data_IF_513948778720
#
_entry.id   IF_513948778720
#
_cell.length_a   1.000
_cell.length_b   1.000
_cell.length_c   1.000
_cell.angle_alpha   90.00
_cell.angle_beta   90.00
_cell.angle_gamma   90.00
#
_symmetry.space_group_name_H-M   'P 1'
#
loop_
_entity.id
_entity.type
_entity.pdbx_description
1 polymer ?
#
# COMPACT_ATOMS: atom_id res chain seq x y z
N UNK A 1 6.76 -6.39 62.83
CA UNK A 1 6.48 -5.29 61.82
C UNK A 1 7.29 -5.60 60.29
N UNK A 2 6.72 -5.80 59.31
CA UNK A 2 7.18 -6.32 58.17
C UNK A 2 7.69 -5.22 57.39
N UNK A 3 8.46 -4.62 56.97
CA UNK A 3 9.10 -3.22 56.36
C UNK A 3 7.98 -3.01 55.43
N UNK A 4 7.17 -1.96 54.77
CA UNK A 4 6.65 -1.76 53.73
C UNK A 4 7.72 -1.40 52.82
N UNK A 5 8.22 -2.44 52.77
CA UNK A 5 9.22 -2.38 51.39
C UNK A 5 8.60 -2.68 49.78
N UNK A 6 8.51 -2.01 48.63
CA UNK A 6 8.23 -2.25 47.51
C UNK A 6 6.93 -2.64 46.82
N UNK A 7 6.11 -1.86 47.45
CA UNK A 7 4.69 -2.30 46.44
C UNK A 7 5.26 -1.51 44.80
N UNK A 8 5.06 -2.70 43.96
CA UNK A 8 4.94 -1.76 42.48
C UNK A 8 3.61 -1.44 42.08
N UNK A 9 3.97 0.12 41.77
CA UNK A 9 2.88 0.88 41.34
C UNK A 9 2.42 0.06 39.80
N UNK A 10 1.07 0.19 39.65
CA UNK A 10 0.26 -0.33 38.09
C UNK A 10 0.01 -1.81 38.13
N UNK A 11 -0.13 -2.31 39.54
CA UNK A 11 -0.08 -4.00 39.77
C UNK A 11 -1.80 -3.40 40.79
N UNK A 12 -2.85 -3.90 40.42
CA UNK A 12 -4.28 -3.81 41.06
C UNK A 12 -4.08 -5.34 41.86
N UNK A 13 -4.79 -5.75 43.13
CA UNK A 13 -5.02 -6.76 43.88
C UNK A 13 -5.91 -7.74 42.76
N UNK A 14 -5.44 -8.19 41.53
CA UNK A 14 -6.14 -9.22 40.89
C UNK A 14 -6.55 -10.40 41.55
N UNK A 15 -7.88 -10.46 42.15
CA UNK A 15 -8.80 -11.29 42.51
C UNK A 15 -8.22 -12.72 41.34
N UNK A 16 -6.94 -13.76 41.35
CA UNK A 16 -6.67 -14.57 40.37
C UNK A 16 -7.50 -15.86 40.83
N UNK A 17 -8.29 -16.25 40.26
CA UNK A 17 -9.07 -17.37 40.14
C UNK A 17 -9.33 -18.46 40.67
N UNK A 18 -9.49 -18.83 41.66
CA UNK A 18 -9.02 -19.96 42.78
C UNK A 18 -8.10 -20.72 42.32
N UNK A 19 -7.22 -21.01 43.33
CA UNK A 19 -6.04 -21.88 43.79
C UNK A 19 -5.59 -23.34 42.66
N UNK A 20 -5.19 -22.78 41.31
CA UNK A 20 -5.80 -23.96 39.61
C UNK A 20 -5.29 -22.95 38.71
N UNK A 21 -5.26 -22.00 38.75
CA UNK A 21 -5.45 -21.34 37.63
C UNK A 21 -3.62 -20.50 37.60
N UNK A 22 -2.70 -21.02 37.41
CA UNK A 22 -1.66 -21.44 36.20
C UNK A 22 -1.02 -20.35 35.74
N UNK A 23 -0.15 -20.51 35.93
CA UNK A 23 0.50 -19.79 35.12
C UNK A 23 0.56 -19.01 33.81
N UNK A 24 -0.25 -19.65 32.84
CA UNK A 24 -0.91 -18.53 31.72
C UNK A 24 -1.48 -17.25 32.32
N UNK A 25 -2.45 -17.41 33.76
CA UNK A 25 -3.32 -15.94 33.77
C UNK A 25 -2.74 -15.21 34.14
N UNK A 26 -1.63 -15.30 35.22
CA UNK A 26 -0.42 -14.53 35.87
C UNK A 26 0.52 -13.80 34.96
N UNK A 27 0.53 -14.72 33.59
CA UNK A 27 1.52 -14.17 32.27
C UNK A 27 0.89 -13.09 31.20
N UNK A 28 -0.23 -13.02 31.27
CA UNK A 28 -1.25 -12.59 30.30
C UNK A 28 -1.58 -10.80 30.97
N UNK A 29 -1.77 -11.45 32.24
CA UNK A 29 -2.11 -10.01 33.00
C UNK A 29 -0.85 -9.38 33.37
N UNK A 30 0.28 -9.41 33.48
CA UNK A 30 2.04 -9.14 33.80
C UNK A 30 2.39 -8.65 32.56
N UNK A 31 2.11 -9.26 31.15
CA UNK A 31 2.10 -9.11 29.93
C UNK A 31 1.21 -7.55 29.66
N UNK A 32 -0.24 -7.47 29.56
CA UNK A 32 -0.92 -6.60 29.29
C UNK A 32 -0.73 -5.04 30.55
N UNK A 33 -0.43 -5.55 31.74
CA UNK A 33 0.50 -4.46 32.72
C UNK A 33 1.73 -3.95 31.80
N UNK A 34 2.13 -4.60 31.36
CA UNK A 34 3.77 -3.91 30.69
C UNK A 34 3.29 -3.25 29.22
N UNK A 35 2.34 -4.00 28.86
CA UNK A 35 1.88 -3.29 27.29
C UNK A 35 1.51 -1.99 27.23
N UNK A 36 0.42 -1.64 28.33
CA UNK A 36 -0.90 -0.67 28.36
C UNK A 36 0.34 0.22 29.12
N UNK A 37 0.90 0.42 30.08
CA UNK A 37 2.06 1.28 30.38
C UNK A 37 1.38 1.49 31.81
N UNK A 38 0.73 0.23 32.21
CA UNK A 38 0.48 0.54 33.88
C UNK A 38 2.01 0.08 34.51
N UNK A 39 2.71 -0.83 34.30
CA UNK A 39 4.14 -1.57 34.61
C UNK A 39 4.84 -0.54 33.32
N UNK A 40 5.54 0.68 33.85
CA UNK A 40 6.44 1.45 33.17
C UNK A 40 7.77 1.07 32.50
N UNK A 41 7.73 0.91 31.54
CA UNK A 41 9.57 0.70 31.11
C UNK A 41 10.71 1.02 32.32
N UNK A 42 11.63 0.17 32.66
CA UNK A 42 12.75 0.06 33.76
C UNK A 42 12.19 -0.31 35.13
N UNK A 43 10.87 -0.22 35.23
CA UNK A 43 10.17 -0.39 36.58
C UNK A 43 10.77 -1.72 36.96
N UNK A 44 11.55 -1.59 37.76
CA UNK A 44 11.77 -2.81 39.03
C UNK A 44 10.88 -4.07 39.46
N UNK A 45 10.55 -4.90 38.61
CA UNK A 45 9.95 -6.24 38.94
C UNK A 45 10.12 -6.95 40.02
N UNK A 46 10.11 -6.57 41.65
CA UNK A 46 10.87 -7.65 42.70
C UNK A 46 9.99 -8.84 42.57
N UNK A 47 10.26 -10.23 42.36
CA UNK A 47 9.69 -11.63 42.60
C UNK A 47 9.10 -11.54 44.03
N UNK A 48 9.14 -11.11 44.89
CA UNK A 48 8.80 -10.98 46.64
C UNK A 48 7.36 -10.08 46.25
N UNK A 49 7.71 -8.99 45.86
CA UNK A 49 6.45 -7.73 46.01
C UNK A 49 5.36 -7.92 45.04
N UNK A 50 5.60 -8.86 43.67
CA UNK A 50 4.89 -9.28 42.76
C UNK A 50 3.68 -10.48 43.66
N UNK A 51 4.53 -11.64 44.33
CA UNK A 51 4.28 -12.64 44.66
C UNK A 51 2.88 -12.23 46.05
N UNK A 52 3.63 -11.32 46.55
CA UNK A 52 2.94 -10.54 48.01
C UNK A 52 1.58 -9.81 47.16
N UNK A 53 1.72 -9.16 46.14
CA UNK A 53 0.71 -8.28 45.87
C UNK A 53 -0.71 -9.07 45.31
N UNK A 54 0.24 -10.02 44.36
CA UNK A 54 -0.56 -10.97 43.57
C UNK A 54 -1.51 -12.36 43.95
N UNK A 55 -1.28 -12.64 45.51
CA UNK A 55 -1.38 -13.85 46.64
C UNK A 55 -0.95 -14.67 45.32
N UNK A 56 -0.23 -14.71 45.23
CA UNK A 56 0.85 -16.12 44.38
C UNK A 56 1.80 -16.57 45.37
N UNK A 57 2.85 -18.16 44.93
CA UNK A 57 4.15 -18.33 45.39
C UNK A 57 4.91 -17.64 44.39
N UNK A 58 6.20 -17.85 44.74
CA UNK A 58 7.23 -17.42 43.71
C UNK A 58 7.59 -17.41 42.80
N UNK A 59 7.18 -18.95 42.94
CA UNK A 59 7.43 -19.81 41.93
C UNK A 59 6.87 -19.49 40.61
N UNK A 60 5.53 -19.29 40.38
CA UNK A 60 4.69 -18.81 39.35
C UNK A 60 5.01 -17.30 38.53
N UNK A 61 5.41 -16.26 39.71
CA UNK A 61 5.85 -15.32 39.36
C UNK A 61 7.36 -15.38 38.72
N UNK A 62 8.26 -16.28 39.04
CA UNK A 62 9.55 -16.49 38.48
C UNK A 62 9.67 -17.14 37.08
N UNK A 63 8.40 -17.68 36.74
CA UNK A 63 8.51 -18.75 35.81
C UNK A 63 7.50 -17.53 34.31
N UNK A 64 6.83 -16.61 34.81
CA UNK A 64 6.05 -15.54 34.01
C UNK A 64 7.23 -14.55 33.46
N UNK A 65 8.12 -14.36 34.84
CA UNK A 65 8.96 -13.09 34.67
C UNK A 65 9.74 -13.83 33.48
N UNK A 66 10.60 -15.33 33.67
CA UNK A 66 11.43 -15.79 32.59
C UNK A 66 10.97 -16.00 31.30
N UNK A 67 9.73 -16.06 30.87
CA UNK A 67 8.82 -16.07 29.64
C UNK A 67 8.33 -14.33 29.27
N UNK A 68 8.21 -13.40 30.48
CA UNK A 68 8.38 -12.44 30.05
C UNK A 68 9.63 -11.61 29.09
N UNK A 69 10.56 -12.48 30.03
CA UNK A 69 12.15 -12.29 29.31
C UNK A 69 12.59 -12.98 27.93
N UNK A 70 11.95 -13.87 27.56
CA UNK A 70 12.25 -14.59 26.09
C UNK A 70 11.10 -13.86 25.58
N UNK A 71 10.46 -13.23 25.95
CA UNK A 71 9.26 -12.47 25.19
C UNK A 71 10.30 -10.76 24.56
N UNK A 72 11.29 -10.44 25.48
CA UNK A 72 11.78 -9.27 25.56
C UNK A 72 10.85 -8.29 25.92
N UNK A 73 9.98 -8.54 27.12
CA UNK A 73 9.37 -7.59 27.74
C UNK A 73 10.28 -7.21 29.00
N UNK A 74 11.01 -7.60 29.47
CA UNK A 74 11.42 -8.19 31.09
C UNK A 74 13.30 -8.32 30.65
N UNK A 75 13.96 -7.31 31.13
CA UNK A 75 15.57 -7.48 31.05
C UNK A 75 15.87 -8.51 32.73
N UNK A 76 16.53 -8.97 32.94
CA UNK A 76 16.92 -10.15 34.23
C UNK A 76 18.39 -9.87 34.31
N UNK A 77 18.77 -9.28 35.15
CA UNK A 77 20.62 -8.93 35.35
C UNK A 77 20.76 -9.75 36.65
N UNK A 78 21.87 -9.97 36.34
CA UNK A 78 23.32 -10.78 37.13
C UNK A 78 23.09 -10.75 38.24
N UNK A 79 22.23 -11.15 39.27
CA UNK A 79 22.07 -10.70 40.89
C UNK A 79 20.12 -10.36 40.76
N UNK A 80 19.57 -11.71 39.99
CA UNK A 80 17.88 -11.77 40.12
C UNK A 80 16.62 -10.09 40.04
N UNK A 81 17.14 -9.18 39.69
CA UNK A 81 16.40 -7.80 39.45
C UNK A 81 15.69 -8.39 38.31
N UNK A 82 14.43 -8.51 38.12
CA UNK A 82 13.59 -8.48 36.62
C UNK A 82 13.46 -6.94 36.96
N UNK A 83 13.72 -6.40 35.32
CA UNK A 83 13.01 -5.21 35.08
C UNK A 83 12.39 -4.46 33.74
N UNK A 84 11.20 -4.06 33.78
CA UNK A 84 10.76 -3.67 32.72
C UNK A 84 11.72 -3.78 31.60
N UNK A 85 11.46 -4.18 30.66
CA UNK A 85 12.61 -3.70 29.42
C UNK A 85 12.36 -2.10 29.02
N UNK A 86 13.70 -1.61 28.38
CA UNK A 86 13.31 -0.27 28.66
C UNK A 86 13.11 0.08 26.89
N UNK A 87 11.77 0.58 27.07
CA UNK A 87 11.42 1.21 25.80
C UNK A 87 12.11 2.45 25.16
N UNK A 88 12.90 2.39 24.17
CA UNK A 88 13.45 3.32 23.90
C UNK A 88 13.12 3.68 22.12
N UNK A 89 11.81 4.53 22.54
CA UNK A 89 11.06 5.56 21.50
C UNK A 89 11.72 5.72 20.03
N UNK A 90 13.30 6.03 20.21
CA UNK A 90 14.05 6.48 19.19
C UNK A 90 14.86 5.16 18.61
N UNK A 91 14.86 4.26 18.98
CA UNK A 91 15.46 2.94 19.05
C UNK A 91 14.37 2.21 17.59
N UNK A 92 13.23 2.33 18.31
CA UNK A 92 11.88 1.93 16.97
C UNK A 92 11.15 3.10 16.59
N UNK A 93 11.99 4.12 16.64
CA UNK A 93 11.94 4.79 15.78
C UNK A 93 12.53 4.53 14.24
N UNK A 94 14.28 4.19 14.31
CA UNK A 94 15.43 3.85 13.55
C UNK A 94 14.53 2.74 13.09
N UNK A 95 14.50 1.64 13.53
CA UNK A 95 14.22 0.09 13.56
C UNK A 95 12.76 0.40 12.23
N UNK A 96 12.31 1.03 12.52
CA UNK A 96 10.77 1.50 11.73
C UNK A 96 11.12 2.47 10.41
N UNK A 97 12.14 3.00 10.17
CA UNK A 97 12.37 3.83 9.25
C UNK A 97 13.42 2.85 8.41
N UNK A 98 14.03 1.85 8.81
CA UNK A 98 15.24 1.38 8.13
C UNK A 98 14.17 0.18 7.39
N UNK A 99 12.91 -0.24 8.47
CA UNK A 99 11.96 -0.63 7.13
C UNK A 99 11.25 -0.56 6.10
N UNK A 100 10.82 0.68 6.59
CA UNK A 100 10.33 1.40 5.48
C UNK A 100 11.28 1.74 3.68
N UNK A 101 12.30 2.07 4.54
CA UNK A 101 13.56 2.06 3.54
C UNK A 101 13.56 0.57 2.93
N UNK A 102 13.79 -0.32 3.35
CA UNK A 102 14.23 -2.18 2.97
C UNK A 102 13.01 -2.25 1.89
N UNK A 103 11.76 -2.01 2.76
CA UNK A 103 10.57 -2.38 2.31
C UNK A 103 10.01 -1.96 0.64
N UNK A 104 10.26 -0.75 0.97
CA UNK A 104 10.80 0.33 -0.34
C UNK A 104 10.87 -0.12 -1.42
N UNK A 105 12.93 -0.13 -1.22
CA UNK A 105 13.41 -0.86 -1.80
C UNK A 105 13.19 -2.21 -2.89
N UNK A 106 13.14 -3.09 -1.74
CA UNK A 106 12.37 -4.70 -2.06
C UNK A 106 11.19 -4.39 -2.75
N UNK A 107 9.97 -3.97 -2.98
CA UNK A 107 8.97 -3.43 -3.48
C UNK A 107 9.62 -2.93 -5.03
N UNK A 108 10.36 -1.99 -5.07
CA UNK A 108 10.62 -1.52 -6.33
C UNK A 108 11.57 -2.28 -7.01
N UNK A 109 12.83 -3.09 -6.31
CA UNK A 109 13.51 -3.94 -6.88
C UNK A 109 12.26 -5.13 -7.79
N UNK A 110 11.47 -5.86 -6.71
CA UNK A 110 10.85 -6.84 -7.41
C UNK A 110 9.54 -6.50 -8.54
N UNK A 111 9.29 -5.44 -8.25
CA UNK A 111 7.35 -5.09 -8.77
C UNK A 111 7.68 -5.59 -10.08
N UNK A 112 8.86 -5.38 -10.96
CA UNK A 112 8.95 -6.14 -12.66
C UNK A 112 8.50 -7.11 -12.94
N UNK A 113 8.59 -8.11 -11.60
CA UNK A 113 9.12 -9.78 -11.58
C UNK A 113 7.29 -9.94 -11.19
N UNK A 114 6.46 -9.49 -10.66
CA UNK A 114 4.93 -9.86 -9.74
C UNK A 114 4.19 -10.39 -10.99
N UNK A 115 3.60 -11.25 -10.62
CA UNK A 115 2.97 -12.32 -11.19
C UNK A 115 1.15 -12.43 -11.55
N UNK A 116 0.21 -12.57 -12.34
CA UNK A 116 -1.13 -12.81 -12.04
C UNK A 116 -1.16 -13.91 -10.32
N UNK A 117 -0.67 -14.89 -10.68
CA UNK A 117 -0.74 -15.56 -9.90
C UNK A 117 -0.32 -15.08 -8.31
N UNK A 118 0.67 -14.49 -8.19
CA UNK A 118 0.68 -13.64 -6.72
C UNK A 118 -0.13 -12.43 -6.99
N UNK A 119 -0.36 -11.52 -7.62
CA UNK A 119 -1.94 -10.68 -7.58
C UNK A 119 -3.17 -11.75 -7.04
N UNK A 120 -3.70 -13.10 -7.73
CA UNK A 120 -4.19 -13.45 -6.88
C UNK A 120 -4.38 -13.72 -5.71
N UNK A 121 -2.99 -14.59 -5.65
CA UNK A 121 -2.47 -14.80 -3.77
C UNK A 121 -2.69 -13.64 -2.89
N UNK A 122 -2.16 -12.55 -3.63
CA UNK A 122 -2.28 -10.72 -2.65
C UNK A 122 -4.11 -10.94 -2.60
N UNK A 123 -5.05 -11.29 -3.71
CA UNK A 123 -6.34 -10.69 -3.11
C UNK A 123 -6.85 -11.62 -2.01
N UNK A 124 -6.50 -12.82 -2.02
CA UNK A 124 -7.00 -14.28 -1.09
C UNK A 124 -6.30 -13.94 0.27
N UNK A 125 -5.10 -13.44 0.10
CA UNK A 125 -4.70 -12.94 1.59
C UNK A 125 -5.39 -11.65 2.36
N UNK A 126 -5.76 -10.74 0.93
CA UNK A 126 -6.52 -9.44 1.63
C UNK A 126 -8.22 -9.78 2.30
N UNK A 127 -8.47 -10.73 1.72
CA UNK A 127 -9.54 -11.59 1.78
C UNK A 127 -9.72 -12.12 3.69
N UNK A 128 -8.91 -12.18 3.81
CA UNK A 128 -7.87 -13.79 5.30
C UNK A 128 -8.48 -12.45 6.09
N UNK A 129 -7.72 -11.90 5.87
CA UNK A 129 -7.30 -10.36 6.57
C UNK A 129 -8.91 -9.36 6.86
N UNK A 130 -9.62 -9.66 6.07
CA UNK A 130 -10.68 -8.35 5.83
C UNK A 130 -11.92 -9.70 7.13
N UNK A 131 -12.13 -11.19 7.11
CA UNK A 131 -12.58 -11.76 7.40
C UNK A 131 -12.30 -12.34 8.77
N UNK A 132 -10.89 -12.29 9.26
CA UNK A 132 -10.13 -12.42 10.84
C UNK A 132 -10.47 -10.95 11.29
N UNK A 133 -11.69 -10.68 11.94
CA UNK A 133 -11.36 -9.31 12.13
C UNK A 133 -12.18 -9.28 13.54
N UNK A 134 -12.62 -10.74 13.86
CA UNK A 134 -13.28 -11.01 15.34
C UNK A 134 -11.49 -10.77 16.44
N UNK A 135 -11.97 -10.59 17.60
CA UNK A 135 -10.89 -10.47 18.89
C UNK A 135 -10.13 -11.81 18.96
N UNK A 136 -10.95 -13.07 18.27
CA UNK A 136 -10.08 -14.22 18.52
C UNK A 136 -9.33 -14.66 17.23
N UNK A 137 -10.19 -13.83 16.18
CA UNK A 137 -9.34 -14.47 15.07
C UNK A 137 -7.96 -13.29 14.57
N UNK A 138 -7.43 -12.56 15.68
CA UNK A 138 -6.06 -11.71 15.42
C UNK A 138 -5.20 -12.63 15.13
N UNK A 139 -5.02 -13.72 15.48
CA UNK A 139 -3.89 -14.88 15.00
C UNK A 139 -3.54 -14.97 13.33
N UNK A 140 -4.88 -15.20 12.35
CA UNK A 140 -5.14 -15.59 11.26
C UNK A 140 -5.09 -14.32 10.32
N UNK A 141 -5.54 -13.31 11.16
CA UNK A 141 -4.73 -11.66 10.26
C UNK A 141 -3.40 -11.22 10.37
N UNK A 142 -3.32 -11.96 11.75
CA UNK A 142 -1.16 -11.19 11.40
C UNK A 142 -0.76 -12.82 10.37
N UNK A 143 -1.07 -13.65 10.25
CA UNK A 143 -0.19 -14.34 9.35
C UNK A 143 -0.83 -14.20 7.56
N UNK A 144 -1.81 -13.82 7.69
CA UNK A 144 -2.22 -13.31 6.71
C UNK A 144 -1.80 -11.78 6.27
N UNK A 145 -1.87 -11.35 7.04
CA UNK A 145 -0.92 -9.91 7.19
C UNK A 145 0.70 -9.75 6.87
N UNK A 146 1.53 -10.66 7.46
CA UNK A 146 3.00 -11.42 6.93
C UNK A 146 3.33 -12.08 5.79
N UNK A 147 2.22 -13.03 5.25
CA UNK A 147 2.05 -13.53 3.93
C UNK A 147 2.06 -12.24 3.03
N UNK A 148 1.22 -11.52 3.53
CA UNK A 148 0.95 -9.95 2.38
C UNK A 148 2.35 -9.87 1.88
N UNK A 149 2.98 -8.95 3.10
CA UNK A 149 3.93 -8.39 3.18
C UNK A 149 5.14 -8.87 1.96
N UNK A 150 5.17 -10.40 2.88
CA UNK A 150 5.99 -11.07 2.24
C UNK A 150 6.36 -11.18 0.74
N UNK A 151 4.93 -11.60 0.14
CA UNK A 151 4.74 -11.56 -1.30
C UNK A 151 4.66 -10.21 -1.88
N UNK A 152 4.48 -8.87 -1.71
CA UNK A 152 4.96 -8.34 -2.44
C UNK A 152 5.87 -7.83 -2.48
N UNK A 153 6.95 -8.51 -1.79
CA UNK A 153 8.37 -8.33 -2.24
C UNK A 153 8.93 -9.43 -2.86
N UNK A 154 8.26 -10.58 -3.06
CA UNK A 154 8.78 -12.07 -3.75
C UNK A 154 9.59 -11.74 -4.45
N UNK A 155 9.45 -10.52 -5.58
CA UNK A 155 10.32 -10.54 -6.73
C UNK A 155 11.96 -9.73 -6.46
N UNK A 156 12.24 -9.31 -4.74
CA UNK A 156 13.29 -8.68 -4.30
C UNK A 156 14.51 -9.80 -4.17
N UNK A 157 15.62 -9.18 -4.15
CA UNK A 157 16.78 -9.97 -4.14
C UNK A 157 16.92 -11.01 -2.72
N UNK A 158 17.06 -11.93 -3.31
CA UNK A 158 16.96 -13.02 -2.21
C UNK A 158 17.61 -12.72 -0.06
N UNK A 159 19.06 -12.09 -0.18
CA UNK A 159 19.37 -11.67 0.60
C UNK A 159 18.78 -10.40 1.36
N UNK A 160 18.12 -8.71 0.33
CA UNK A 160 16.96 -8.19 0.73
C UNK A 160 16.02 -8.49 1.27
N UNK A 161 15.13 -9.77 1.18
CA UNK A 161 14.35 -10.55 1.93
C UNK A 161 14.80 -11.23 3.16
N UNK A 162 15.86 -11.32 3.34
CA UNK A 162 16.35 -11.96 4.67
C UNK A 162 16.16 -11.04 5.19
N UNK A 163 17.19 -10.20 5.54
CA UNK A 163 17.00 -8.50 5.99
C UNK A 163 15.33 -8.50 6.66
N UNK A 164 14.58 -8.23 5.66
CA UNK A 164 13.27 -8.03 6.09
C UNK A 164 12.58 -8.62 6.99
N UNK A 165 12.54 -10.27 6.71
CA UNK A 165 12.34 -10.89 7.82
C UNK A 165 13.03 -10.78 9.05
N UNK A 166 14.02 -10.67 9.11
CA UNK A 166 14.71 -10.08 10.47
C UNK A 166 14.09 -8.97 11.39
N UNK A 167 13.72 -7.51 10.18
CA UNK A 167 13.19 -6.85 10.47
C UNK A 167 11.57 -7.05 11.30
N UNK A 168 10.93 -7.76 10.02
CA UNK A 168 9.73 -8.22 10.22
C UNK A 168 9.59 -9.02 11.95
N UNK A 169 10.37 -9.66 11.99
CA UNK A 169 10.29 -10.43 12.90
C UNK A 169 10.25 -10.08 14.62
N UNK A 170 11.62 -9.07 14.75
CA UNK A 170 12.02 -8.30 15.96
C UNK A 170 10.65 -7.36 16.03
N UNK A 171 9.46 -6.95 15.09
CA UNK A 171 8.27 -5.70 15.09
C UNK A 171 7.29 -6.50 15.35
N UNK A 172 7.26 -7.68 14.76
CA UNK A 172 5.52 -9.22 15.21
C UNK A 172 4.90 -8.36 15.97
N UNK A 173 5.91 -8.86 16.89
CA UNK A 173 4.67 -9.00 18.55
C UNK A 173 4.22 -7.37 18.93
N UNK A 174 5.26 -6.08 18.92
CA UNK A 174 4.41 -5.26 18.76
C UNK A 174 3.04 -5.02 18.23
N UNK A 175 3.25 -5.07 16.83
CA UNK A 175 1.86 -4.99 16.04
C UNK A 175 0.58 -5.97 16.62
N UNK A 176 1.07 -7.17 17.22
CA UNK A 176 0.09 -8.42 17.65
C UNK A 176 -0.57 -7.72 18.66
N UNK A 177 -0.52 -7.31 19.76
CA UNK A 177 -1.36 -6.93 20.56
C UNK A 177 -2.44 -5.42 20.90
N UNK A 178 -1.58 -4.85 19.63
CA UNK A 178 -1.99 -3.75 19.56
C UNK A 178 -3.73 -3.80 18.36
N UNK A 179 -3.51 -4.52 17.57
CA UNK A 179 -4.25 -4.78 16.29
C UNK A 179 -5.67 -5.07 17.16
N UNK A 180 -6.01 -6.24 18.31
CA UNK A 180 -7.11 -6.45 19.15
C UNK A 180 -7.16 -5.35 19.71
N UNK A 181 -6.88 -4.07 20.12
CA UNK A 181 -7.23 -2.86 20.84
C UNK A 181 -7.81 -2.12 19.97
N UNK A 182 -7.41 -2.24 18.52
CA UNK A 182 -7.73 -1.08 17.58
C UNK A 182 -9.48 -0.76 17.17
N UNK A 183 -9.72 0.53 17.11
CA UNK A 183 -11.01 0.95 16.68
C UNK A 183 -11.46 0.40 15.59
N UNK A 184 -12.45 -0.30 15.17
CA UNK A 184 -12.95 -0.70 13.57
C UNK A 184 -13.23 0.04 12.62
N UNK A 185 -13.25 1.27 12.49
CA UNK A 185 -12.88 2.16 11.27
C UNK A 185 -11.36 2.27 11.45
N UNK A 186 -10.52 2.38 12.28
CA UNK A 186 -8.97 1.63 11.89
C UNK A 186 -8.27 0.44 11.16
N UNK A 187 -9.25 -0.59 11.77
CA UNK A 187 -8.93 -1.51 10.80
C UNK A 187 -9.38 -1.38 9.18
N UNK A 188 -10.11 -1.15 9.09
CA UNK A 188 -10.98 -0.83 7.93
C UNK A 188 -9.76 0.23 7.35
N UNK A 189 -9.86 1.24 7.38
CA UNK A 189 -8.32 2.20 6.79
C UNK A 189 -7.47 1.39 6.23
N UNK A 190 -6.89 0.41 7.09
CA UNK A 190 -5.43 -0.06 6.51
C UNK A 190 -5.84 -0.92 6.07
N UNK A 191 -6.72 -1.92 5.91
CA UNK A 191 -7.14 -3.41 4.89
C UNK A 191 -7.58 -2.50 3.57
N UNK A 192 -8.06 -1.43 3.66
CA UNK A 192 -8.25 -0.30 2.11
C UNK A 192 -6.69 -0.10 1.71
N UNK A 193 -5.81 0.86 2.48
CA UNK A 193 -4.13 0.68 2.05
C UNK A 193 -3.67 -0.40 1.30
N UNK A 194 -4.11 -1.96 1.80
CA UNK A 194 -3.22 -2.82 1.57
C UNK A 194 -3.94 -3.46 0.39
N UNK A 195 -5.31 -2.88 -0.13
CA UNK A 195 -5.91 -3.11 -1.16
C UNK A 195 -4.85 -2.29 -2.24
N UNK A 196 -5.11 -1.16 -2.27
CA UNK A 196 -4.49 0.11 -2.91
C UNK A 196 -3.15 -0.69 -3.14
N UNK A 197 -2.06 -0.98 -2.13
CA UNK A 197 -0.79 -1.52 -1.99
C UNK A 197 -0.98 -2.49 -3.62
N UNK A 198 -1.41 -3.88 -3.33
CA UNK A 198 -1.22 -4.89 -3.77
C UNK A 198 -1.89 -4.05 -5.43
N UNK A 199 -2.51 -3.44 -5.98
CA UNK A 199 -2.81 -2.74 -6.95
C UNK A 199 -1.85 -2.25 -7.59
N UNK A 200 -1.32 -0.97 -7.05
CA UNK A 200 -0.17 -0.57 -7.16
C UNK A 200 1.27 -1.53 -7.84
N UNK A 201 1.76 -2.47 -6.73
CA UNK A 201 2.16 -3.57 -7.41
C UNK A 201 1.83 -4.02 -8.82
N UNK A 202 0.52 -5.02 -8.34
CA UNK A 202 0.06 -5.34 -9.58
C UNK A 202 0.36 -4.74 -11.19
N UNK A 203 0.35 -3.67 -10.91
CA UNK A 203 0.06 -2.45 -12.05
C UNK A 203 1.38 -2.10 -12.79
N UNK A 204 2.48 -2.56 -11.88
CA UNK A 204 4.05 -2.19 -11.92
C UNK A 204 4.29 -0.75 -11.97
N UNK A 205 3.76 -0.37 -10.73
CA UNK A 205 3.90 1.31 -10.64
C UNK A 205 4.61 1.95 -9.48
N UNK A 206 6.31 1.67 -9.71
CA UNK A 206 7.23 1.43 -9.15
C UNK A 206 7.14 2.60 -7.60
N UNK A 207 7.02 4.15 -8.44
CA UNK A 207 6.60 5.22 -7.81
C UNK A 207 5.40 5.27 -6.06
N UNK A 208 4.87 4.59 -6.88
CA UNK A 208 3.15 4.87 -6.52
C UNK A 208 3.12 3.25 -5.43
N UNK A 209 3.92 2.75 -5.65
CA UNK A 209 3.63 1.28 -5.11
C UNK A 209 4.61 1.45 -3.21
N UNK A 210 5.68 1.74 -3.85
CA UNK A 210 6.26 2.65 -2.61
C UNK A 210 6.52 3.83 -1.96
N UNK A 211 5.78 5.00 -2.72
CA UNK A 211 4.51 5.57 -1.78
C UNK A 211 3.48 5.27 -0.98
N UNK A 212 2.55 4.65 -1.28
CA UNK A 212 2.02 3.80 -0.61
C UNK A 212 1.94 3.09 0.59
N UNK A 213 3.30 2.14 -0.26
CA UNK A 213 3.78 1.36 1.08
C UNK A 213 4.54 2.22 2.42
N UNK A 214 5.52 2.87 1.91
CA UNK A 214 6.08 3.75 2.79
C UNK A 214 4.88 4.55 3.63
N UNK A 215 4.03 5.10 2.87
CA UNK A 215 3.25 5.75 3.98
C UNK A 215 2.18 5.13 4.64
N UNK A 216 2.03 3.79 4.64
CA UNK A 216 0.81 2.25 4.73
C UNK A 216 2.13 2.35 6.22
N UNK A 217 3.15 1.61 6.37
CA UNK A 217 4.46 1.31 7.06
C UNK A 217 4.40 2.62 7.88
N UNK A 218 4.60 3.88 7.57
CA UNK A 218 4.85 5.23 8.64
C UNK A 218 3.80 5.56 9.61
N UNK A 219 2.40 5.65 8.67
CA UNK A 219 1.46 5.40 9.22
C UNK A 219 1.01 4.73 10.81
N UNK A 220 0.98 3.70 10.13
CA UNK A 220 1.40 2.12 11.45
C UNK A 220 2.12 2.59 12.60
N UNK A 221 3.48 2.51 11.92
CA UNK A 221 4.72 2.57 12.72
C UNK A 221 4.70 4.10 13.68
N UNK A 222 3.82 5.45 13.33
CA UNK A 222 3.39 6.15 13.53
C UNK A 222 2.52 6.36 14.84
N UNK A 223 1.33 5.89 14.37
CA UNK A 223 0.19 5.82 15.53
C UNK A 223 0.97 4.81 16.89
N UNK A 224 1.45 3.54 16.01
CA UNK A 224 2.34 2.49 17.33
C UNK A 224 3.43 3.37 18.45
N UNK A 225 4.00 4.08 17.97
CA UNK A 225 4.78 4.82 18.42
C UNK A 225 4.34 6.09 19.73
N UNK A 226 3.77 6.57 19.01
CA UNK A 226 2.76 7.67 20.31
C UNK A 226 2.08 7.05 20.92
N UNK A 227 1.33 6.31 21.05
CA UNK A 227 0.69 5.59 21.75
C UNK A 227 1.53 4.95 23.17
N UNK A 228 2.36 4.41 23.07
CA UNK A 228 3.68 3.52 23.49
C UNK A 228 4.71 5.13 24.17
N UNK A 229 4.80 6.10 23.44
CA UNK A 229 5.47 7.54 24.15
C UNK A 229 5.15 8.61 24.02
N UNK A 230 3.87 9.00 24.32
CA UNK A 230 2.73 10.03 24.18
C UNK A 230 4.01 11.32 24.62
N UNK A 231 3.52 11.97 23.41
CA UNK A 231 4.68 13.40 23.13
C UNK A 231 6.28 12.61 22.52
N UNK A 232 6.58 11.85 22.23
CA UNK A 232 7.66 11.54 21.49
C UNK A 232 7.49 12.15 19.99
N UNK A 233 8.15 12.70 19.22
CA UNK A 233 7.67 12.74 17.76
C UNK A 233 8.86 12.13 16.63
N UNK A 234 7.83 10.63 16.21
CA UNK A 234 8.87 10.31 15.00
C UNK A 234 9.43 11.08 13.56
N UNK A 235 10.62 11.80 14.37
CA UNK A 235 11.44 12.38 13.18
C UNK A 235 11.60 11.17 12.25
N UNK A 236 12.52 10.01 12.34
CA UNK A 236 13.05 9.26 11.31
C UNK A 236 12.45 8.20 10.80
N UNK A 237 11.16 8.25 11.00
CA UNK A 237 9.70 7.21 10.46
C UNK A 237 9.65 8.74 9.37
N UNK A 238 9.21 9.72 9.65
CA UNK A 238 8.95 10.80 8.79
C UNK A 238 9.88 11.33 7.68
N UNK A 239 11.08 11.33 8.22
CA UNK A 239 12.58 11.28 6.88
C UNK A 239 12.21 10.17 6.26
N UNK A 240 12.05 8.83 6.75
CA UNK A 240 12.03 7.47 6.35
C UNK A 240 10.50 7.70 4.41
N UNK A 241 9.50 8.11 5.40
CA UNK A 241 8.62 7.59 4.48
C UNK A 241 8.48 8.91 3.26
N UNK A 242 9.12 10.05 3.77
CA UNK A 242 9.74 10.90 2.32
C UNK A 242 10.67 10.91 1.67
N UNK A 243 11.45 9.94 2.15
CA UNK A 243 12.80 9.79 1.38
C UNK A 243 12.52 8.91 0.00
N UNK A 244 11.44 7.41 0.62
CA UNK A 244 10.57 6.57 -0.19
C UNK A 244 9.47 7.32 -1.14
N UNK A 245 8.85 8.50 -0.72
CA UNK A 245 7.78 9.07 -1.47
C UNK A 245 8.78 10.07 -2.72
N UNK A 246 9.90 10.50 -2.21
CA UNK A 246 10.87 11.53 -2.73
C UNK A 246 11.58 10.93 -4.32
N UNK A 247 11.09 9.92 -4.68
CA UNK A 247 11.34 9.99 -6.62
C UNK A 247 10.29 10.61 -7.02
N UNK A 248 9.45 11.57 -6.41
CA UNK A 248 9.57 12.50 -7.31
C UNK A 248 10.31 13.40 -6.63
N UNK A 249 10.93 13.96 -8.39
CA UNK A 249 12.12 14.91 -8.40
C UNK A 249 11.83 16.66 -7.43
N UNK A 250 12.57 16.82 -6.90
CA UNK A 250 12.36 17.86 -5.94
C UNK A 250 12.48 19.44 -6.59
N UNK A 251 11.03 19.53 -6.85
CA UNK A 251 11.05 20.92 -7.87
C UNK A 251 9.12 21.23 -7.45
N UNK A 252 9.48 21.56 -6.09
CA UNK A 252 7.79 21.74 -5.88
C UNK A 252 7.73 21.63 -4.36
N UNK A 253 7.58 22.76 -3.48
CA UNK A 253 7.20 23.58 -2.08
C UNK A 253 6.26 22.44 -1.54
N UNK A 254 6.24 21.86 -0.64
CA UNK A 254 5.42 21.36 0.35
C UNK A 254 4.22 22.35 0.50
N UNK A 255 2.58 21.98 -0.20
CA UNK A 255 2.05 22.57 0.17
C UNK A 255 1.00 21.71 1.65
N UNK A 256 1.46 21.81 2.50
CA UNK A 256 0.86 21.15 4.43
C UNK A 256 -0.58 20.97 4.15
N UNK A 257 -1.52 21.50 3.54
CA UNK A 257 -2.75 20.67 3.62
C UNK A 257 -3.24 19.53 2.73
N UNK A 258 -3.14 19.27 1.51
CA UNK A 258 -3.04 18.01 0.85
C UNK A 258 -3.26 16.79 1.45
N UNK A 259 -4.69 16.75 2.24
CA UNK A 259 -5.12 15.57 2.08
C UNK A 259 -5.12 14.63 1.06
N UNK A 260 -5.38 13.88 0.60
CA UNK A 260 -5.08 12.58 -0.54
C UNK A 260 -6.09 13.00 -1.26
N UNK A 261 -6.25 14.13 -2.23
CA UNK A 261 -7.32 14.57 -3.07
C UNK A 261 -6.90 14.58 -4.36
N UNK A 262 -7.65 14.70 -5.23
CA UNK A 262 -7.83 14.56 -6.86
C UNK A 262 -6.67 16.08 -7.30
N UNK A 263 -5.82 15.56 -7.75
CA UNK A 263 -4.83 16.20 -8.78
C UNK A 263 -4.99 16.59 -9.94
N UNK A 264 -6.10 17.56 -10.47
CA UNK A 264 -6.42 18.04 -11.65
C UNK A 264 -5.40 18.17 -12.68
N UNK A 265 -4.23 19.12 -12.07
CA UNK A 265 -2.89 19.22 -12.78
C UNK A 265 -2.00 18.20 -13.29
N UNK A 266 -1.58 16.77 -12.56
CA UNK A 266 -0.82 16.08 -12.54
C UNK A 266 -1.73 15.07 -14.08
N UNK A 267 -3.14 15.19 -13.72
CA UNK A 267 -3.70 14.72 -14.72
C UNK A 267 -4.17 15.11 -16.03
N UNK A 268 -3.83 16.17 -16.22
CA UNK A 268 -3.76 17.04 -17.26
C UNK A 268 -2.54 17.09 -17.61
N UNK A 269 -1.38 16.91 -16.96
CA UNK A 269 -0.01 17.03 -17.21
C UNK A 269 -0.19 15.47 -18.11
N UNK A 270 -0.45 14.42 -17.63
CA UNK A 270 -0.25 13.14 -18.15
C UNK A 270 -0.64 12.69 -19.40
N UNK A 271 -2.62 13.37 -19.49
CA UNK A 271 -3.26 13.22 -20.74
C UNK A 271 -2.23 13.71 -21.63
N UNK A 272 -2.26 15.42 -21.56
CA UNK A 272 -1.79 15.98 -22.37
C UNK A 272 -0.39 15.22 -23.28
N UNK A 273 0.59 14.36 -22.06
CA UNK A 273 1.39 13.86 -22.94
C UNK A 273 0.98 12.52 -23.77
N UNK A 274 0.15 11.65 -22.86
CA UNK A 274 -0.71 10.77 -23.84
C UNK A 274 -1.14 10.77 -25.14
N UNK A 275 -2.07 11.78 -25.55
CA UNK A 275 -2.53 12.32 -26.51
C UNK A 275 -1.70 12.95 -27.46
N UNK A 276 -0.27 13.02 -26.89
CA UNK A 276 0.59 13.72 -28.42
C UNK A 276 1.50 12.45 -28.72
N UNK A 277 2.06 11.72 -28.11
CA UNK A 277 2.44 10.51 -28.12
C UNK A 277 1.57 9.33 -29.04
N UNK A 278 0.71 8.77 -28.17
CA UNK A 278 -0.62 8.13 -29.37
C UNK A 278 -1.09 8.33 -30.21
N UNK A 279 -1.50 9.65 -30.45
CA UNK A 279 -1.82 10.06 -31.76
C UNK A 279 -0.95 10.04 -32.81
N UNK A 280 0.67 10.36 -32.83
CA UNK A 280 1.16 10.14 -33.00
C UNK A 280 1.53 8.32 -33.74
N UNK A 281 2.04 8.25 -32.52
CA UNK A 281 2.01 6.46 -32.31
C UNK A 281 0.81 5.71 -33.77
N UNK A 282 -0.39 6.47 -33.28
CA UNK A 282 -1.46 5.51 -34.05
C UNK A 282 -1.64 6.36 -35.60
N UNK A 283 -0.77 7.77 -35.86
CA UNK A 283 -0.70 7.73 -37.43
C UNK A 283 0.13 7.05 -38.02
N UNK A 284 1.22 6.95 -37.54
CA UNK A 284 2.35 5.90 -38.08
C UNK A 284 2.47 4.83 -38.06
N UNK A 285 1.54 4.19 -37.12
CA UNK A 285 0.99 2.71 -37.33
C UNK A 285 0.24 2.50 -38.49
N UNK A 286 -0.80 3.41 -38.63
CA UNK A 286 -1.53 3.86 -39.81
C UNK A 286 -0.92 3.41 -41.37
N UNK A 287 -0.35 4.24 -41.32
CA UNK A 287 0.97 4.61 -42.49
C UNK A 287 1.98 3.57 -42.65
N UNK A 288 2.15 2.49 -41.46
CA UNK A 288 2.95 1.37 -41.83
C UNK A 288 2.73 0.37 -42.60
N UNK A 289 3.47 -0.31 -43.06
CA UNK A 289 3.41 -1.61 -44.17
C UNK A 289 3.00 -2.32 -43.51
N UNK A 290 3.86 -2.53 -41.89
CA UNK A 290 3.46 -3.69 -40.79
C UNK A 290 1.91 -3.78 -39.93
N UNK A 291 1.11 -2.56 -40.22
CA UNK A 291 -0.16 -2.30 -39.67
C UNK A 291 -0.57 -3.60 -39.81
N UNK A 292 -0.59 -4.74 -40.16
CA UNK A 292 -1.38 -6.12 -39.91
C UNK A 292 -1.38 -6.71 -38.65
N UNK A 293 -0.21 -6.78 -38.10
CA UNK A 293 0.08 -7.10 -37.07
C UNK A 293 -0.42 -6.22 -35.52
N UNK A 294 0.10 -5.47 -35.65
CA UNK A 294 -0.85 -4.08 -34.64
C UNK A 294 -2.64 -4.06 -35.13
N UNK A 295 -3.49 -4.53 -35.59
CA UNK A 295 -4.68 -4.93 -36.25
C UNK A 295 -5.34 -6.80 -35.71
N UNK A 296 -4.06 -6.92 -35.71
CA UNK A 296 -4.75 -8.28 -35.08
C UNK A 296 -4.42 -8.12 -33.61
N UNK A 297 -3.39 -7.71 -32.50
CA UNK A 297 -3.70 -7.33 -31.32
C UNK A 297 -4.44 -6.41 -31.14
N UNK A 298 -5.13 -5.52 -31.49
CA UNK A 298 -6.22 -4.38 -31.43
C UNK A 298 -7.25 -5.15 -31.30
N UNK A 299 -7.59 -6.10 -32.41
CA UNK A 299 -8.98 -6.66 -32.81
C UNK A 299 -8.90 -7.85 -31.62
N UNK A 300 -7.91 -8.26 -30.84
CA UNK A 300 -7.92 -9.11 -29.89
C UNK A 300 -8.07 -8.48 -28.27
N UNK A 301 -7.38 -7.47 -28.29
CA UNK A 301 -8.19 -6.39 -26.91
C UNK A 301 -9.22 -5.67 -27.30
N UNK A 302 -9.68 -5.43 -28.29
CA UNK A 302 -11.19 -5.16 -28.39
C UNK A 302 -12.32 -6.29 -27.93
N UNK A 303 -12.05 -7.38 -28.41
CA UNK A 303 -13.18 -8.17 -27.97
C UNK A 303 -12.79 -8.80 -26.89
N UNK A 304 -11.73 -8.24 -25.60
CA UNK A 304 -12.04 -9.08 -24.21
C UNK A 304 -11.80 -7.74 -23.59
N UNK A 305 -12.58 -6.16 -24.12
CA UNK A 305 -13.10 -5.46 -23.57
C UNK A 305 -14.81 -5.36 -24.04
N UNK A 306 -15.14 -6.06 -25.42
CA UNK A 306 -16.35 -5.98 -25.39
C UNK A 306 -16.85 -7.53 -24.15
N UNK A 307 -16.38 -8.59 -23.86
CA UNK A 307 -16.29 -9.05 -23.47
C UNK A 307 -16.25 -9.14 -21.70
N UNK A 308 -16.26 -7.84 -21.61
CA UNK A 308 -16.15 -7.59 -20.09
C UNK A 308 -17.58 -7.50 -19.77
N UNK A 309 -18.10 -7.61 -18.46
CA UNK A 309 -19.45 -7.63 -17.88
C UNK A 309 -19.21 -7.14 -16.46
N UNK A 310 -20.32 -6.56 -15.84
CA UNK A 310 -20.56 -5.81 -14.50
C UNK A 310 -19.96 -6.75 -13.36
N UNK A 311 -20.00 -7.96 -13.73
CA UNK A 311 -19.15 -9.09 -12.49
C UNK A 311 -17.70 -9.40 -12.44
N UNK A 312 -16.90 -8.81 -13.80
CA UNK A 312 -15.72 -9.41 -14.29
C UNK A 312 -14.46 -8.43 -13.50
N UNK A 313 -13.50 -8.83 -12.88
CA UNK A 313 -12.60 -7.76 -12.59
C UNK A 313 -12.33 -6.75 -13.44
N UNK A 314 -12.20 -5.80 -12.81
CA UNK A 314 -11.90 -4.49 -13.90
C UNK A 314 -10.68 -4.70 -14.41
N UNK A 315 -9.52 -4.79 -13.53
CA UNK A 315 -7.93 -5.28 -13.95
C UNK A 315 -8.14 -6.33 -15.39
N UNK A 316 -9.27 -7.29 -15.90
CA UNK A 316 -9.19 -7.49 -16.94
C UNK A 316 -9.19 -6.80 -18.17
N UNK A 317 -10.04 -5.66 -18.26
CA UNK A 317 -10.26 -4.76 -18.99
C UNK A 317 -9.46 -3.78 -19.28
N UNK A 318 -8.95 -3.45 -17.99
CA UNK A 318 -7.89 -2.37 -18.21
C UNK A 318 -6.30 -2.86 -18.37
N UNK A 319 -6.55 -4.65 -18.79
CA UNK A 319 -5.04 -5.15 -19.24
C UNK A 319 -5.27 -4.96 -20.62
N UNK A 320 -6.74 -5.50 -21.29
CA UNK A 320 -6.94 -5.40 -22.86
C UNK A 320 -7.24 -3.54 -23.23
N UNK A 321 -7.60 -2.63 -22.56
CA UNK A 321 -7.31 -1.13 -22.91
C UNK A 321 -5.74 -0.99 -23.19
N UNK A 322 -4.71 -1.57 -22.04
CA UNK A 322 -3.29 -1.31 -22.30
C UNK A 322 -2.77 -1.60 -23.37
N UNK A 323 -3.12 -2.91 -23.49
CA UNK A 323 -2.70 -3.64 -24.87
C UNK A 323 -2.96 -3.31 -26.21
N UNK A 324 -4.39 -2.91 -26.37
CA UNK A 324 -4.99 -2.12 -27.22
C UNK A 324 -4.05 -0.34 -27.93
N UNK A 325 -3.56 0.08 -26.59
CA UNK A 325 -3.40 1.50 -27.28
C UNK A 325 -1.85 1.08 -27.25
N UNK A 326 -0.80 0.09 -27.00
CA UNK A 326 0.21 -0.11 -27.74
C UNK A 326 0.17 -0.69 -28.32
N UNK A 327 -0.35 -1.36 -28.79
CA UNK A 327 -0.77 -1.94 -30.12
C UNK A 327 -0.83 -0.56 -31.37
N UNK A 328 -1.83 0.28 -31.19
CA UNK A 328 -1.85 1.47 -31.57
C UNK A 328 -0.55 2.56 -31.80
N UNK A 329 -0.06 2.18 -30.90
CA UNK A 329 1.08 3.87 -31.15
C UNK A 329 2.45 2.36 -31.59
N UNK A 330 2.01 0.76 -32.25
CA UNK A 330 3.67 0.24 -32.33
C UNK A 330 4.74 0.97 -33.15
N UNK A 331 4.06 1.97 -33.91
CA UNK A 331 5.15 2.07 -35.09
C UNK A 331 6.02 3.25 -34.68
N UNK A 332 5.74 3.55 -33.17
CA UNK A 332 6.94 4.74 -32.47
C UNK A 332 7.83 3.97 -32.04
N UNK A 333 8.50 2.92 -32.17
CA UNK A 333 9.52 1.98 -31.68
C UNK A 333 9.76 2.29 -29.83
N UNK A 334 10.87 1.18 -29.80
CA UNK A 334 10.39 0.56 -27.99
C UNK A 334 10.87 1.64 -27.35
N UNK A 335 11.75 2.55 -27.17
CA UNK A 335 12.27 3.72 -25.90
C UNK A 335 10.62 4.42 -26.31
N UNK A 336 9.63 5.03 -27.13
CA UNK A 336 8.87 5.91 -26.71
C UNK A 336 7.10 5.16 -26.55
N UNK A 337 7.64 3.69 -26.93
CA UNK A 337 6.32 2.90 -26.77
C UNK A 337 6.68 2.62 -25.12
N UNK A 338 7.63 2.44 -24.45
CA UNK A 338 7.83 2.44 -22.84
C UNK A 338 7.37 3.77 -22.60
N UNK A 339 7.55 5.27 -22.75
CA UNK A 339 6.85 6.15 -22.02
C UNK A 339 5.56 5.99 -22.37
N UNK A 340 4.78 5.43 -23.29
CA UNK A 340 3.24 5.47 -23.89
C UNK A 340 2.97 4.98 -22.37
N UNK A 341 3.57 3.65 -22.69
CA UNK A 341 3.19 2.54 -20.91
C UNK A 341 3.67 2.81 -19.83
N UNK A 342 4.37 3.69 -19.55
CA UNK A 342 4.44 4.31 -17.97
C UNK A 342 3.16 5.59 -18.06
N UNK A 343 3.02 6.06 -18.78
CA UNK A 343 2.00 6.91 -18.91
C UNK A 343 0.06 6.45 -18.79
N UNK A 344 0.31 5.26 -19.55
CA UNK A 344 -1.10 4.48 -19.46
C UNK A 344 -1.12 4.04 -17.94
N UNK A 345 -0.05 3.25 -17.11
CA UNK A 345 0.05 3.13 -16.05
C UNK A 345 -0.29 4.31 -15.13
N UNK A 346 0.38 5.87 -14.97
CA UNK A 346 -0.21 6.62 -14.36
C UNK A 346 -1.94 7.33 -14.98
N UNK A 347 -1.99 7.14 -15.96
CA UNK A 347 -3.81 7.31 -15.75
C UNK A 347 -4.92 6.47 -15.14
N UNK A 348 -4.04 5.49 -15.58
CA UNK A 348 -5.21 4.05 -14.23
C UNK A 348 -5.06 4.30 -12.71
N UNK A 349 -4.06 5.06 -12.40
CA UNK A 349 -4.41 5.24 -11.03
C UNK A 349 -6.04 6.24 -10.65
N UNK A 350 -5.77 7.21 -11.30
CA UNK A 350 -7.01 8.15 -11.11
C UNK A 350 -8.63 7.65 -11.56
N UNK A 351 -8.48 6.35 -12.58
CA UNK A 351 -9.91 5.97 -12.74
C UNK A 351 -10.17 4.90 -11.82
N UNK A 352 -9.01 4.28 -11.25
CA UNK A 352 -9.79 3.43 -10.39
C UNK A 352 -9.99 3.74 -8.50
N UNK A 353 -9.21 5.42 -9.02
CA UNK A 353 -10.03 5.28 -7.18
C UNK A 353 -11.35 6.49 -7.25
N UNK A 354 -11.59 6.57 -8.39
CA UNK A 354 -12.62 7.72 -8.59
C UNK A 354 -13.57 7.55 -9.43
N UNK A 355 -13.39 6.43 -10.32
CA UNK A 355 -14.92 5.29 -11.44
C UNK A 355 -15.33 4.50 -11.14
N UNK A 356 -15.93 4.59 -10.17
CA UNK A 356 -17.32 3.32 -10.06
C UNK A 356 -18.26 3.10 -10.77
N UNK A 357 -18.76 1.99 -11.38
CA UNK A 357 -20.19 1.72 -11.23
C UNK A 357 -21.05 2.44 -12.70
N UNK A 358 -20.24 2.20 -13.92
CA UNK A 358 -21.53 3.00 -14.60
C UNK A 358 -20.71 1.95 -15.92
N UNK A 359 -21.98 1.20 -16.44
CA UNK A 359 -22.23 0.27 -17.62
C UNK A 359 -22.33 0.81 -18.90
N UNK A 360 -22.28 2.52 -19.07
CA UNK A 360 -23.10 3.12 -20.52
C UNK A 360 -21.39 4.10 -20.49
N UNK A 361 -20.31 3.99 -19.17
CA UNK A 361 -19.18 4.47 -19.37
C UNK A 361 -18.21 3.57 -20.54
N UNK A 362 -18.78 2.53 -19.98
CA UNK A 362 -17.53 1.35 -20.82
C UNK A 362 -18.23 1.32 -21.89
N UNK A 363 -19.78 1.53 -22.58
CA UNK A 363 -20.23 0.80 -24.20
C UNK A 363 -19.39 2.29 -24.90
N UNK A 364 -19.79 3.51 -24.23
CA UNK A 364 -19.14 4.50 -24.76
C UNK A 364 -17.65 4.57 -25.00
N UNK A 365 -16.59 3.77 -24.32
CA UNK A 365 -15.49 3.80 -24.31
C UNK A 365 -15.40 2.60 -25.61
N UNK A 366 -15.62 1.85 -25.57
CA UNK A 366 -15.36 0.49 -26.47
C UNK A 366 -16.19 1.54 -27.80
N UNK A 367 -16.35 1.86 -28.11
CA UNK A 367 -17.28 2.63 -29.55
C UNK A 367 -15.96 3.88 -29.60
N UNK A 368 -15.48 4.42 -29.02
CA UNK A 368 -14.24 5.02 -29.37
C UNK A 368 -13.06 4.73 -29.56
N UNK A 369 -13.19 3.37 -29.11
CA UNK A 369 -11.57 2.05 -29.42
C UNK A 369 -12.04 1.82 -30.66
N UNK A 370 -13.13 1.75 -31.36
CA UNK A 370 -13.57 1.22 -32.78
C UNK A 370 -13.58 1.93 -33.59
N UNK A 371 -13.23 3.41 -33.33
CA UNK A 371 -12.77 4.75 -34.29
C UNK A 371 -11.55 4.60 -34.65
N UNK A 372 -11.03 4.17 -33.55
CA UNK A 372 -9.68 4.34 -33.38
C UNK A 372 -8.74 2.85 -34.47
N UNK A 373 -9.48 2.00 -34.22
CA UNK A 373 -9.22 0.21 -35.40
C UNK A 373 -9.48 0.69 -36.50
N UNK A 374 -10.99 1.27 -36.59
CA UNK A 374 -11.50 1.81 -38.06
C UNK A 374 -10.53 2.54 -38.91
N UNK A 375 -9.82 3.55 -38.52
CA UNK A 375 -8.83 4.48 -39.01
C UNK A 375 -7.69 3.91 -39.52
N UNK A 376 -6.89 3.15 -38.18
CA UNK A 376 -5.40 2.23 -38.86
C UNK A 376 -5.88 1.10 -39.58
N UNK A 377 -7.14 0.55 -39.70
CA UNK A 377 -7.42 -0.72 -40.61
C UNK A 377 -7.76 0.36 -42.78
N UNK A 378 -8.19 1.67 -42.52
CA UNK A 378 -8.21 2.46 -43.38
C UNK A 378 -7.09 3.07 -43.82
N UNK A 379 -6.29 2.35 -42.93
CA UNK A 379 -4.77 3.35 -43.33
C UNK A 379 -4.78 4.78 -43.47
N UNK A 380 -5.69 5.71 -42.83
CA UNK A 380 -6.20 6.88 -42.52
C UNK A 380 -5.01 7.22 -40.96
N UNK A 381 -4.30 8.06 -41.46
CA UNK A 381 -3.26 8.16 -39.91
C UNK A 381 -3.34 9.47 -39.72
N UNK A 382 -4.02 10.55 -40.28
CA UNK A 382 -5.28 11.54 -39.78
C UNK A 382 -6.06 11.15 -38.85
N UNK A 383 -6.97 10.77 -39.21
CA UNK A 383 -8.10 10.17 -38.64
C UNK A 383 -7.55 9.23 -37.71
N UNK A 384 -6.91 7.99 -37.60
CA UNK A 384 -6.38 7.93 -36.69
C UNK A 384 -5.38 8.40 -35.60
N UNK A 385 -5.25 9.51 -35.73
CA UNK A 385 -4.64 9.99 -34.53
C UNK A 385 -5.12 11.44 -33.97
N UNK A 386 -6.76 12.12 -34.98
CA UNK A 386 -8.02 12.75 -34.68
C UNK A 386 -8.69 11.58 -33.55
N UNK A 387 -8.76 10.00 -34.30
CA UNK A 387 -9.71 9.06 -33.18
C UNK A 387 -8.67 8.72 -31.68
N UNK A 388 -7.52 9.05 -31.28
CA UNK A 388 -6.64 8.35 -30.53
C UNK A 388 -6.89 9.62 -29.66
N UNK A 389 -6.74 11.18 -30.50
CA UNK A 389 -6.98 12.19 -29.40
C UNK A 389 -8.25 12.54 -28.61
N UNK A 390 -9.56 11.97 -29.12
CA UNK A 390 -10.53 11.72 -28.77
C UNK A 390 -10.84 11.10 -27.84
N UNK A 391 -10.49 9.92 -28.04
CA UNK A 391 -10.62 8.37 -27.10
C UNK A 391 -10.05 8.90 -25.72
N UNK A 392 -8.99 9.55 -25.82
CA UNK A 392 -7.85 9.86 -24.45
C UNK A 392 -8.41 11.41 -24.13
N UNK A 393 -8.82 12.27 -25.03
CA UNK A 393 -9.72 13.73 -23.96
C UNK A 393 -10.50 13.89 -23.76
N UNK A 394 -12.06 12.96 -24.15
CA UNK A 394 -13.23 13.27 -23.51
C UNK A 394 -13.28 12.66 -21.76
N UNK A 395 -12.64 11.10 -21.31
CA UNK A 395 -12.57 10.50 -20.40
C UNK A 395 -11.52 11.57 -19.16
N UNK A 396 -11.11 12.24 -19.94
CA UNK A 396 -9.95 12.94 -18.71
C UNK A 396 -10.51 14.33 -18.67
N UNK A 397 -11.12 14.73 -19.60
CA UNK A 397 -11.79 16.31 -19.44
C UNK A 397 -13.45 15.76 -18.36
N UNK A 398 -13.91 14.69 -18.96
CA UNK A 398 -14.79 14.67 -17.88
C UNK A 398 -14.54 14.38 -16.34
N UNK A 399 -13.40 13.36 -16.19
CA UNK A 399 -12.59 13.42 -15.09
C UNK A 399 -12.47 14.75 -14.05
N UNK A 400 -11.67 15.44 -14.70
CA UNK A 400 -11.61 17.03 -14.39
C UNK A 400 -13.01 17.47 -14.29
N UNK A 401 -13.79 17.61 -14.62
CA UNK A 401 -14.78 18.44 -14.78
C UNK A 401 -15.73 17.83 -13.61
N UNK A 402 -15.65 16.98 -13.05
CA UNK A 402 -16.39 15.82 -12.00
C UNK A 402 -15.28 16.42 -10.63
N UNK A 403 -14.25 15.74 -10.44
CA UNK A 403 -13.52 16.04 -9.82
C UNK A 403 -13.01 17.29 -9.41
N UNK A 404 -12.60 17.98 -9.94
CA UNK A 404 -12.00 19.95 -9.97
C UNK A 404 -12.49 20.72 -11.27
N UNK A 405 -14.35 20.99 -10.91
CA UNK A 405 -14.83 21.49 -11.78
C UNK A 405 -14.41 23.13 -12.05
N UNK A 406 -13.72 23.80 -10.72
CA UNK A 406 -12.86 24.96 -11.02
C UNK A 406 -11.41 24.86 -11.58
N UNK A 407 -10.61 23.83 -11.50
CA UNK A 407 -9.49 23.93 -12.72
C UNK A 407 -9.81 24.13 -13.60
N UNK A 408 -9.17 25.03 -14.64
CA UNK A 408 -9.29 25.02 -16.42
C UNK A 408 -8.00 24.31 -16.84
N UNK A 409 -8.93 23.19 -17.10
CA UNK A 409 -8.01 22.27 -18.62
C UNK A 409 -7.76 22.90 -19.62
N UNK A 410 -7.20 24.33 -19.39
CA UNK A 410 -6.93 25.00 -21.15
C UNK A 410 -6.00 24.01 -22.02
N UNK A 411 -4.71 23.58 -21.33
CA UNK A 411 -3.68 23.07 -21.97
C UNK A 411 -4.35 21.53 -23.01
N UNK A 412 -4.81 21.22 -22.32
CA UNK A 412 -5.67 19.81 -22.27
C UNK A 412 -7.10 19.41 -23.73
N UNK A 413 -7.41 21.00 -23.21
CA UNK A 413 -8.37 21.08 -24.81
C UNK A 413 -7.55 22.03 -25.98
N UNK A 414 -6.49 22.56 -25.86
CA UNK A 414 -5.89 22.95 -26.67
C UNK A 414 -4.98 21.84 -27.20
N UNK A 415 -4.76 21.15 -26.81
CA UNK A 415 -3.85 19.63 -27.69
C UNK A 415 -5.19 18.76 -28.28
N UNK A 416 -6.03 19.04 -27.68
CA UNK A 416 -6.96 17.98 -28.37
C UNK A 416 -8.12 18.82 -29.55
N UNK A 417 -7.59 20.08 -29.33
CA UNK A 417 -8.25 20.95 -30.51
C UNK A 417 -7.10 20.84 -31.41
N UNK A 418 -5.58 20.78 -31.28
CA UNK A 418 -4.96 20.89 -32.64
C UNK A 418 -5.08 19.82 -33.53
N UNK A 419 -4.92 18.08 -32.23
CA UNK A 419 -4.35 17.03 -33.60
C UNK A 419 -6.09 16.77 -34.02
N UNK A 420 -7.18 17.33 -33.33
CA UNK A 420 -8.67 17.09 -34.51
C UNK A 420 -8.89 17.90 -35.26
N UNK A 421 -8.19 18.94 -35.41
CA UNK A 421 -8.16 20.18 -36.58
C UNK A 421 -7.63 19.36 -38.27
N UNK A 422 -6.30 18.53 -37.62
CA UNK A 422 -5.34 17.98 -39.14
C UNK A 422 -6.51 16.67 -39.35
N UNK A 423 -7.34 15.95 -38.98
CA UNK A 423 -8.11 15.21 -39.33
C UNK A 423 -9.72 15.17 -39.47
N UNK A 424 -9.54 16.46 -39.97
CA UNK A 424 -10.56 16.82 -40.82
C UNK A 424 -10.73 17.45 -42.64
N UNK A 425 -9.37 17.70 -42.54
CA UNK A 425 -8.80 17.67 -43.93
C UNK A 425 -8.67 16.94 -45.12
#
# INVERSE_FOLDING_TARGET
MGRRGDRIEGIDLVTVPDRGVGVPVLHAYLRESILDGRLAPGSVLSQVALAEQLGVSRTPVREVLRRLQQEGLVEIEPNQRARVARFAPEEVDVQQALRILAESLAVSAGIAAFTQDQHELGRSLLSRMRNARGHDDADDWFEAHAEFHELIVAGAPEQLRRHLRDIADATARERFDRWRSMPRPVQERIDREHELILEAVWLGHDNLAVARLAHHLADSATRSLIARAPGYKPATIAHAERLSAGHQDPAGAVDEDAEAGFDAAAVQSIYVQRIALESLGARMTAEASSAGHALERMADALERMRDFSSGSPTSHWQTAHREFHLAASSALGDDLLHQVDALIGRSRHFMLMHGPENTDAWTMANALHESVFDAIDRADGAGASAAIANDLARPSLSLIGYFAPEFDAKVLRATFAQLSADGSS
#
